data_IF_335771358746
#
_entry.id   IF_335771358746
#
_cell.length_a   1.000
_cell.length_b   1.000
_cell.length_c   1.000
_cell.angle_alpha   90.00
_cell.angle_beta   90.00
_cell.angle_gamma   90.00
#
_symmetry.space_group_name_H-M   'P 1'
#
loop_
_entity.id
_entity.type
_entity.pdbx_description
1 polymer ?
#
# COMPACT_ATOMS: atom_id res chain seq x y z
N UNK A 1 35.36 -3.37 17.47
CA UNK A 1 34.52 -4.80 17.29
C UNK A 1 34.11 -4.50 15.77
N UNK A 2 34.65 -4.54 14.90
CA UNK A 2 34.17 -4.96 13.41
C UNK A 2 33.18 -5.32 12.96
N UNK A 3 32.58 -4.72 12.46
CA UNK A 3 30.58 -4.64 12.12
C UNK A 3 30.61 -6.01 11.53
N UNK A 4 29.88 -6.57 11.59
CA UNK A 4 29.31 -8.05 10.92
C UNK A 4 28.85 -7.86 9.55
N UNK A 5 28.39 -6.46 9.07
CA UNK A 5 28.16 -5.88 8.02
C UNK A 5 29.76 -6.15 6.69
N UNK A 6 31.01 -6.22 7.04
CA UNK A 6 31.68 -5.68 6.04
C UNK A 6 32.06 -7.04 5.65
N UNK A 7 31.97 -7.83 5.74
CA UNK A 7 32.14 -9.62 5.48
C UNK A 7 31.68 -10.17 4.22
N UNK A 8 30.11 -9.56 3.76
CA UNK A 8 29.86 -10.00 2.80
C UNK A 8 29.74 -9.22 1.65
N UNK A 9 30.20 -9.85 0.16
CA UNK A 9 30.53 -8.83 -1.25
C UNK A 9 29.12 -8.43 -1.78
N UNK A 10 28.47 -7.57 -1.05
CA UNK A 10 26.90 -6.84 -1.57
C UNK A 10 27.12 -6.09 -2.22
N UNK A 11 28.17 -4.95 -2.42
CA UNK A 11 27.96 -3.67 -3.34
C UNK A 11 27.83 -3.59 -4.70
N UNK A 12 28.47 -5.20 -5.50
CA UNK A 12 28.19 -5.75 -6.99
C UNK A 12 26.71 -5.77 -7.14
N UNK A 13 26.43 -6.70 -5.96
CA UNK A 13 25.03 -6.64 -6.08
C UNK A 13 24.03 -5.59 -6.24
N UNK A 14 24.42 -4.80 -5.06
CA UNK A 14 23.50 -3.27 -5.06
C UNK A 14 23.41 -2.64 -6.12
N UNK A 15 24.64 -2.80 -6.87
CA UNK A 15 25.55 -1.67 -8.33
C UNK A 15 24.44 -2.77 -9.31
N UNK A 16 24.02 -3.63 -9.18
CA UNK A 16 23.38 -4.38 -10.53
C UNK A 16 22.13 -4.24 -10.07
N UNK A 17 21.13 -4.31 -9.29
CA UNK A 17 20.21 -3.50 -8.56
C UNK A 17 19.86 -2.75 -8.85
N UNK A 18 20.70 -1.50 -8.95
CA UNK A 18 20.58 0.24 -9.59
C UNK A 18 20.17 0.41 -10.85
N UNK A 19 21.09 -0.57 -11.23
CA UNK A 19 21.25 -0.46 -12.74
C UNK A 19 20.24 -0.94 -13.02
N UNK A 20 19.74 -2.24 -13.07
CA UNK A 20 17.87 -2.69 -12.95
C UNK A 20 17.54 -2.05 -12.86
N UNK A 21 17.13 -0.90 -11.90
CA UNK A 21 15.94 -0.51 -11.54
C UNK A 21 16.18 1.04 -12.53
N UNK A 22 17.27 1.39 -12.74
CA UNK A 22 17.80 2.58 -13.69
C UNK A 22 17.00 2.45 -15.57
N UNK A 23 17.20 0.88 -15.73
CA UNK A 23 17.04 0.85 -17.16
C UNK A 23 15.66 0.79 -16.94
N UNK A 24 15.07 0.04 -16.10
CA UNK A 24 13.31 -0.11 -16.50
C UNK A 24 12.44 1.98 -15.87
N UNK A 25 13.69 2.62 -16.14
CA UNK A 25 13.37 3.87 -15.76
C UNK A 25 13.00 4.32 -14.75
N UNK A 26 12.94 3.81 -13.18
CA UNK A 26 12.57 4.60 -11.93
C UNK A 26 13.37 5.45 -11.31
N UNK A 27 14.91 5.05 -11.91
CA UNK A 27 16.04 5.90 -10.70
C UNK A 27 16.83 6.58 -11.93
N UNK A 28 16.03 8.17 -11.82
CA UNK A 28 16.97 9.21 -12.78
C UNK A 28 17.78 9.84 -12.21
N UNK A 29 17.29 9.98 -10.64
CA UNK A 29 18.50 10.93 -9.58
C UNK A 29 19.82 10.40 -9.15
N UNK A 30 21.02 10.78 -9.79
CA UNK A 30 22.19 10.70 -9.36
C UNK A 30 22.68 10.55 -7.77
N UNK A 31 21.86 11.11 -7.16
CA UNK A 31 21.70 10.81 -5.47
C UNK A 31 21.09 10.35 -4.91
N UNK A 32 20.12 9.53 -5.46
CA UNK A 32 18.94 8.72 -4.99
C UNK A 32 20.26 7.25 -5.38
N UNK A 33 20.35 7.04 -6.66
CA UNK A 33 20.98 6.44 -7.23
C UNK A 33 22.26 6.31 -6.09
N UNK A 34 23.30 6.99 -5.77
CA UNK A 34 24.15 6.63 -4.36
C UNK A 34 23.68 5.89 -3.10
N UNK A 35 22.26 6.43 -2.77
CA UNK A 35 21.74 6.02 -1.88
C UNK A 35 21.29 4.83 -2.01
N UNK A 36 20.57 4.27 -2.86
CA UNK A 36 20.53 2.45 -2.92
C UNK A 36 22.25 1.90 -3.32
N UNK A 37 22.69 2.25 -3.54
CA UNK A 37 24.35 1.38 -3.41
C UNK A 37 25.02 1.86 -2.87
N UNK A 38 24.55 2.26 -1.83
CA UNK A 38 26.09 2.52 -0.40
C UNK A 38 24.58 2.30 1.00
N UNK A 39 23.59 1.82 0.59
CA UNK A 39 22.44 1.31 2.22
C UNK A 39 22.75 -0.29 1.72
N UNK A 40 23.14 -0.58 2.99
CA UNK A 40 22.69 -1.97 2.57
C UNK A 40 21.82 -2.96 3.50
N UNK A 41 20.92 -3.24 1.99
CA UNK A 41 19.39 -3.83 2.42
C UNK A 41 19.31 -4.86 3.02
N UNK A 42 20.63 -5.80 3.17
CA UNK A 42 20.64 -7.17 4.03
C UNK A 42 20.93 -6.83 5.28
N UNK A 43 21.34 -5.34 5.57
CA UNK A 43 20.98 -5.24 7.39
C UNK A 43 20.03 -4.60 7.65
N UNK A 44 18.95 -4.60 6.94
CA UNK A 44 17.22 -4.15 7.29
C UNK A 44 16.76 -5.67 7.00
N UNK A 45 17.43 -6.34 6.04
CA UNK A 45 16.54 -7.17 6.21
C UNK A 45 17.52 -8.98 6.46
N UNK A 46 17.62 -9.00 7.69
CA UNK A 46 18.33 -10.31 8.19
C UNK A 46 17.94 -11.48 8.12
N UNK A 47 16.19 -11.48 7.52
CA UNK A 47 15.46 -12.71 7.49
C UNK A 47 14.54 -12.13 6.78
N UNK A 48 13.41 -12.87 5.95
CA UNK A 48 12.68 -12.53 5.45
C UNK A 48 11.34 -14.50 5.18
N UNK A 49 10.12 -14.02 4.93
CA UNK A 49 9.08 -15.12 5.05
C UNK A 49 9.74 -15.56 3.95
N UNK A 50 9.50 -17.29 3.78
CA UNK A 50 9.15 -18.20 2.51
C UNK A 50 8.00 -17.87 2.04
N UNK A 51 7.99 -17.76 0.79
CA UNK A 51 6.64 -17.20 -0.35
C UNK A 51 6.45 -18.72 -1.00
N UNK A 52 5.35 -18.87 -1.50
CA UNK A 52 5.31 -19.93 -2.74
C UNK A 52 3.89 -19.11 -3.74
N UNK A 53 5.05 -18.63 -4.55
CA UNK A 53 4.40 -17.51 -5.85
C UNK A 53 3.59 -18.40 -6.73
N UNK A 54 2.50 -18.46 -7.13
CA UNK A 54 1.89 -19.42 -8.71
C UNK A 54 0.91 -18.35 -8.96
N UNK A 55 -0.26 -18.59 -10.26
CA UNK A 55 -0.81 -17.29 -10.92
C UNK A 55 -1.63 -17.10 -10.23
N UNK A 56 -2.29 -17.14 -8.77
CA UNK A 56 -3.16 -17.07 -7.99
C UNK A 56 -2.72 -16.11 -7.09
N UNK A 57 -1.64 -15.35 -6.79
CA UNK A 57 -0.72 -14.97 -5.69
C UNK A 57 0.34 -15.37 -5.27
N UNK A 58 0.57 -14.82 -4.10
CA UNK A 58 1.67 -15.19 -3.45
C UNK A 58 1.10 -15.76 -1.58
N UNK A 59 1.42 -17.32 -1.87
CA UNK A 59 0.65 -18.10 -0.33
C UNK A 59 2.05 -18.27 0.65
N UNK A 60 1.81 -18.23 2.23
CA UNK A 60 2.69 -18.45 3.08
C UNK A 60 3.11 -19.54 2.80
N UNK A 61 4.65 -20.00 2.87
CA UNK A 61 4.89 -21.53 3.29
C UNK A 61 5.54 -21.24 4.70
N UNK A 62 5.79 -22.22 5.60
CA UNK A 62 6.36 -22.17 6.65
C UNK A 62 7.93 -21.93 6.66
N UNK A 63 8.33 -21.13 7.21
CA UNK A 63 9.84 -20.93 7.49
C UNK A 63 10.33 -19.56 6.82
N UNK A 64 11.96 -19.24 7.06
CA UNK A 64 12.42 -17.85 6.84
C UNK A 64 13.46 -18.28 5.75
N UNK A 65 13.48 -16.92 5.15
CA UNK A 65 15.01 -17.03 4.25
C UNK A 65 16.11 -16.30 5.24
N UNK A 66 17.05 -17.07 5.39
CA UNK A 66 18.12 -16.20 6.40
C UNK A 66 19.19 -15.77 5.58
N UNK A 67 20.55 -15.33 6.68
CA UNK A 67 21.48 -15.44 5.88
C UNK A 67 22.67 -16.80 5.74
N UNK A 68 21.87 -18.27 6.25
CA UNK A 68 22.44 -19.47 6.38
C UNK A 68 21.95 -19.80 4.96
N UNK A 69 21.07 -19.37 4.12
CA UNK A 69 20.61 -20.04 2.87
C UNK A 69 21.38 -19.04 2.01
N UNK A 70 21.21 -19.79 0.68
CA UNK A 70 23.11 -20.11 -0.20
C UNK A 70 22.89 -18.41 -0.99
N UNK A 71 21.50 -18.54 -1.27
CA UNK A 71 20.60 -17.38 -2.58
C UNK A 71 20.10 -16.21 -1.33
N UNK A 72 20.22 -16.16 -0.26
CA UNK A 72 19.71 -15.09 0.46
C UNK A 72 20.30 -13.85 0.24
N UNK A 73 21.37 -13.18 0.14
CA UNK A 73 22.15 -11.81 -0.28
C UNK A 73 21.96 -11.63 -1.87
N UNK A 74 22.03 -12.59 -2.78
CA UNK A 74 21.17 -12.64 -3.88
C UNK A 74 20.15 -12.08 -4.04
N UNK A 75 19.01 -12.65 -3.50
CA UNK A 75 17.67 -12.38 -3.47
C UNK A 75 17.33 -11.20 -2.73
N UNK A 76 17.79 -10.62 -1.50
CA UNK A 76 17.92 -9.11 -0.91
C UNK A 76 18.05 -8.09 -1.90
N UNK A 77 19.02 -8.54 -2.95
CA UNK A 77 19.46 -7.00 -4.00
C UNK A 77 18.63 -7.58 -5.01
N UNK A 78 17.69 -8.31 -5.25
CA UNK A 78 16.75 -8.51 -6.46
C UNK A 78 15.33 -7.29 -6.30
N UNK A 79 15.33 -6.69 -7.44
CA UNK A 79 13.69 -5.82 -7.50
C UNK A 79 12.54 -6.35 -6.85
N UNK A 80 12.64 -6.63 -6.09
CA UNK A 80 11.47 -7.48 -5.36
C UNK A 80 10.99 -6.92 -3.85
N UNK A 81 10.08 -7.09 -3.70
CA UNK A 81 9.36 -7.16 -2.04
C UNK A 81 9.60 -8.31 -1.51
N UNK A 82 10.23 -8.03 -0.04
CA UNK A 82 10.45 -9.36 0.82
C UNK A 82 10.20 -9.26 2.05
N UNK A 83 9.02 -10.03 2.42
CA UNK A 83 7.95 -9.86 3.29
C UNK A 83 8.71 -10.18 4.72
N UNK A 84 8.08 -9.82 5.82
CA UNK A 84 8.95 -9.88 6.94
C UNK A 84 8.38 -9.87 8.44
N UNK A 85 6.62 -10.29 8.30
CA UNK A 85 6.10 -9.88 9.33
C UNK A 85 4.72 -10.03 8.95
N UNK A 86 3.86 -11.64 9.43
CA UNK A 86 2.11 -11.23 9.67
C UNK A 86 1.78 -11.36 10.95
N UNK A 87 1.03 -10.58 11.23
CA UNK A 87 -0.26 -10.31 12.28
C UNK A 87 -1.28 -11.39 11.97
N UNK A 88 -1.94 -11.93 13.34
CA UNK A 88 -3.46 -12.44 13.24
C UNK A 88 -3.84 -11.32 12.99
N UNK A 89 -5.32 -11.72 12.47
CA UNK A 89 -6.83 -11.02 11.93
C UNK A 89 -7.78 -10.98 13.53
N UNK A 90 -7.85 -9.87 13.92
CA UNK A 90 -8.59 -10.03 15.28
C UNK A 90 -10.05 -10.76 15.34
N UNK A 91 -10.42 -11.59 16.07
CA UNK A 91 -11.19 -12.34 15.51
C UNK A 91 -10.85 -13.64 14.88
N UNK A 92 -10.23 -13.52 14.17
CA UNK A 92 -10.00 -14.88 13.08
C UNK A 92 -8.48 -15.29 13.14
N UNK A 93 -8.32 -16.48 14.35
CA UNK A 93 -6.62 -16.41 15.57
C UNK A 93 -6.53 -17.63 14.50
N UNK A 94 -6.86 -18.24 13.05
CA UNK A 94 -6.19 -19.25 12.06
C UNK A 94 -5.85 -18.11 10.82
N UNK A 95 -6.25 -17.07 10.82
CA UNK A 95 -6.16 -15.85 9.95
C UNK A 95 -4.85 -15.04 10.00
N UNK A 96 -4.26 -15.39 8.96
CA UNK A 96 -2.73 -14.08 8.98
C UNK A 96 -2.39 -13.21 7.99
N UNK A 97 -2.19 -12.07 7.78
CA UNK A 97 -2.33 -11.50 7.04
C UNK A 97 -0.76 -10.63 7.24
N UNK A 98 -0.41 -10.52 5.71
CA UNK A 98 0.90 -9.81 5.71
C UNK A 98 0.78 -8.28 6.90
N UNK A 99 2.00 -7.91 7.43
CA UNK A 99 1.66 -6.75 8.58
C UNK A 99 3.11 -5.45 7.94
N UNK A 100 4.18 -6.38 7.55
CA UNK A 100 5.36 -5.70 7.04
C UNK A 100 6.50 -6.17 5.86
N UNK A 101 6.93 -5.28 5.38
CA UNK A 101 7.93 -5.81 4.45
C UNK A 101 9.05 -5.03 3.63
N UNK A 102 10.17 -5.19 3.73
CA UNK A 102 10.91 -4.81 2.51
C UNK A 102 10.18 -4.51 1.51
N UNK A 103 9.96 -3.14 0.91
CA UNK A 103 9.17 -2.90 -0.10
C UNK A 103 9.90 -3.03 -1.40
N UNK A 104 9.45 -3.23 -2.82
CA UNK A 104 9.98 -3.49 -3.82
C UNK A 104 11.01 -1.93 -3.94
N UNK A 105 12.46 -2.07 -4.19
CA UNK A 105 13.28 -1.12 -4.11
C UNK A 105 12.57 0.17 -5.50
N UNK A 106 12.15 -0.72 -6.62
CA UNK A 106 12.14 0.59 -7.67
C UNK A 106 10.66 1.48 -7.52
N UNK A 107 9.90 1.01 -6.55
CA UNK A 107 8.56 0.87 -6.39
C UNK A 107 9.21 2.61 -4.98
N UNK A 108 9.97 2.11 -4.11
CA UNK A 108 10.88 3.14 -3.24
C UNK A 108 11.27 4.20 -4.03
N UNK A 109 12.06 4.17 -5.08
CA UNK A 109 12.54 4.53 -6.18
C UNK A 109 11.69 5.90 -6.28
N UNK A 110 10.66 5.29 -7.23
CA UNK A 110 9.57 6.11 -7.83
C UNK A 110 9.08 6.92 -7.03
N UNK A 111 8.71 6.25 -5.76
CA UNK A 111 8.00 7.54 -4.64
C UNK A 111 8.64 8.50 -4.41
N UNK A 112 10.04 7.86 -4.24
CA UNK A 112 10.73 9.29 -3.43
C UNK A 112 11.59 10.24 -4.64
N UNK A 113 11.35 9.68 -6.20
CA UNK A 113 11.56 10.58 -7.22
C UNK A 113 10.12 11.78 -7.43
N UNK A 114 8.96 11.13 -7.47
CA UNK A 114 7.92 12.08 -7.39
C UNK A 114 7.66 12.73 -6.39
N UNK A 115 8.84 12.67 -5.26
CA UNK A 115 8.03 13.86 -3.51
C UNK A 115 9.20 14.88 -4.32
N UNK A 116 9.87 14.77 -5.21
CA UNK A 116 10.68 15.47 -5.39
C UNK A 116 11.95 16.23 -4.75
N UNK A 117 12.47 15.39 -4.35
CA UNK A 117 13.23 15.44 -2.60
C UNK A 117 13.75 16.37 -3.52
N UNK A 118 14.59 17.52 -2.47
CA UNK A 118 15.47 18.03 -2.67
C UNK A 118 16.48 18.87 -1.35
N UNK A 119 17.77 19.00 -1.15
CA UNK A 119 18.65 18.99 -0.12
C UNK A 119 17.98 20.35 0.32
N UNK A 120 18.00 20.23 2.04
CA UNK A 120 17.27 21.07 3.01
C UNK A 120 15.99 20.93 3.16
N UNK A 121 15.09 19.97 2.24
CA UNK A 121 13.85 19.64 2.76
C UNK A 121 13.80 18.94 4.03
N UNK A 122 12.52 19.08 4.51
CA UNK A 122 12.44 17.77 5.64
C UNK A 122 11.60 16.90 5.41
N UNK A 123 11.82 15.83 6.06
CA UNK A 123 10.76 14.66 5.19
C UNK A 123 10.06 13.92 6.34
N UNK A 124 9.13 13.61 6.67
CA UNK A 124 8.04 12.87 7.41
C UNK A 124 7.58 11.06 6.47
N UNK A 125 8.42 9.82 7.02
CA UNK A 125 7.86 8.81 6.72
C UNK A 125 7.01 8.11 7.63
N UNK A 126 5.76 7.70 7.00
CA UNK A 126 4.67 7.16 7.85
C UNK A 126 5.02 5.55 7.50
N UNK A 127 5.32 4.90 8.33
CA UNK A 127 5.84 3.45 8.15
C UNK A 127 7.41 3.22 7.80
N UNK A 128 7.96 3.14 9.22
CA UNK A 128 9.48 2.89 9.01
C UNK A 128 9.55 1.36 8.58
N UNK A 129 8.48 0.60 8.96
CA UNK A 129 8.95 -1.01 8.98
C UNK A 129 9.94 -1.66 9.00
N UNK A 130 11.05 -2.17 8.30
CA UNK A 130 12.05 -2.92 8.29
C UNK A 130 13.22 -1.42 8.20
N UNK A 131 13.36 -0.08 8.39
CA UNK A 131 13.97 0.72 8.11
C UNK A 131 14.96 0.83 6.97
N UNK A 132 14.47 0.01 6.30
CA UNK A 132 15.61 0.45 5.09
C UNK A 132 14.93 1.81 4.13
N UNK A 133 14.13 2.53 3.98
CA UNK A 133 13.52 3.73 3.05
C UNK A 133 13.96 4.78 4.36
N UNK A 134 13.83 4.44 5.30
CA UNK A 134 14.44 5.53 6.64
C UNK A 134 16.01 6.11 6.11
N UNK A 135 16.75 4.53 6.08
CA UNK A 135 18.07 5.12 5.87
C UNK A 135 18.47 5.82 4.52
N UNK A 136 17.71 5.06 3.26
CA UNK A 136 18.14 5.74 2.22
C UNK A 136 17.52 7.81 1.96
N UNK A 137 16.56 7.75 2.87
CA UNK A 137 15.95 9.04 3.20
C UNK A 137 16.77 9.64 3.90
N UNK A 138 17.80 9.01 4.93
CA UNK A 138 18.70 9.70 5.99
C UNK A 138 19.83 9.85 5.49
N UNK A 139 20.33 9.18 3.96
CA UNK A 139 21.51 9.34 3.23
C UNK A 139 21.59 10.51 2.19
N UNK A 140 20.11 10.63 2.00
CA UNK A 140 19.59 11.54 1.03
C UNK A 140 19.94 13.24 1.38
N UNK A 141 19.29 13.26 2.57
CA UNK A 141 19.29 14.72 3.48
C UNK A 141 19.79 14.58 4.51
N UNK A 142 20.51 13.77 5.64
CA UNK A 142 20.71 13.83 6.47
C UNK A 142 20.07 13.42 7.56
N UNK A 143 20.09 12.59 8.85
CA UNK A 143 19.32 12.07 10.04
C UNK A 143 18.53 13.07 10.31
N UNK A 144 19.31 14.21 10.34
CA UNK A 144 18.13 15.61 11.11
C UNK A 144 16.88 16.30 10.41
N UNK A 145 16.93 15.74 9.22
CA UNK A 145 15.86 16.13 8.32
C UNK A 145 14.75 14.76 7.93
N UNK A 146 14.93 13.92 8.80
CA UNK A 146 14.00 12.98 8.47
C UNK A 146 13.50 12.60 9.96
N UNK A 147 12.49 12.42 9.67
CA UNK A 147 11.02 11.78 10.80
C UNK A 147 10.55 10.42 10.17
N UNK A 148 10.11 9.29 10.98
CA UNK A 148 10.16 8.33 10.68
C UNK A 148 8.97 7.66 11.51
N UNK A 149 7.75 6.98 11.51
CA UNK A 149 7.02 6.69 12.43
C UNK A 149 6.81 5.03 12.01
N UNK A 150 6.22 4.19 12.93
CA UNK A 150 6.04 3.14 12.88
C UNK A 150 5.18 2.49 14.57
N UNK A 151 3.94 2.30 13.93
CA UNK A 151 2.72 1.95 15.02
C UNK A 151 3.27 0.40 15.71
N UNK A 152 4.05 -0.40 15.16
CA UNK A 152 4.59 -1.07 15.30
C UNK A 152 5.84 -1.05 16.29
N UNK A 153 5.44 -1.52 18.06
CA UNK A 153 6.60 -1.11 18.38
C UNK A 153 7.94 -1.70 19.04
N UNK A 154 7.93 -3.28 18.76
CA UNK A 154 9.01 -4.66 18.12
C UNK A 154 9.54 -4.34 16.60
N UNK A 155 9.19 -3.73 15.38
CA UNK A 155 9.28 -3.23 14.37
C UNK A 155 10.28 -1.60 14.58
N UNK A 156 9.28 -0.90 15.32
CA UNK A 156 10.32 0.17 15.13
C UNK A 156 11.15 0.38 16.51
N UNK A 157 11.62 -0.41 17.16
CA UNK A 157 12.73 -0.35 17.98
C UNK A 157 13.85 -1.27 17.06
N UNK A 158 13.96 -2.43 16.19
CA UNK A 158 14.64 -3.25 15.67
C UNK A 158 15.24 -2.25 14.03
N UNK A 159 13.77 -1.45 13.68
CA UNK A 159 14.72 -0.54 12.78
C UNK A 159 15.44 0.39 13.01
N UNK A 160 15.34 1.12 14.34
CA UNK A 160 15.90 2.03 15.14
C UNK A 160 17.19 1.15 15.06
N UNK A 161 17.36 0.09 16.13
CA UNK A 161 18.48 -0.22 16.34
C UNK A 161 19.67 -0.53 14.79
N UNK A 162 18.66 -0.96 14.04
CA UNK A 162 19.27 -1.10 12.76
C UNK A 162 20.02 0.25 11.75
N UNK A 163 19.28 1.42 12.16
CA UNK A 163 19.35 2.45 11.56
C UNK A 163 20.70 3.07 12.38
N UNK A 164 20.75 3.10 13.66
CA UNK A 164 22.16 3.37 14.71
C UNK A 164 23.54 2.75 14.08
N UNK A 165 23.03 1.48 14.08
CA UNK A 165 24.64 0.72 13.48
C UNK A 165 25.62 1.59 12.44
N UNK A 166 24.33 1.82 11.66
CA UNK A 166 24.95 2.85 10.13
C UNK A 166 25.26 4.01 11.17
N UNK A 167 25.14 4.62 12.07
CA UNK A 167 25.52 5.91 12.35
C UNK A 167 23.95 6.90 12.19
N UNK A 168 22.90 6.69 11.82
CA UNK A 168 21.92 7.09 11.37
C UNK A 168 20.55 7.52 13.03
N UNK A 169 20.47 8.34 12.99
CA UNK A 169 19.35 9.32 14.54
C UNK A 169 18.42 9.54 14.03
N UNK A 170 17.26 9.44 13.06
CA UNK A 170 16.37 10.57 12.82
C UNK A 170 14.93 10.45 13.71
N UNK A 171 14.60 11.69 13.72
CA UNK A 171 13.41 11.51 14.67
C UNK A 171 12.21 10.91 14.55
N UNK A 172 11.82 10.15 15.61
CA UNK A 172 10.76 9.28 15.44
C UNK A 172 9.33 10.18 15.96
N UNK A 173 9.81 11.14 16.63
CA UNK A 173 8.31 12.46 16.64
C UNK A 173 8.06 13.32 16.14
N UNK A 174 6.80 12.97 15.59
CA UNK A 174 6.64 14.01 14.32
C UNK A 174 6.36 15.21 15.46
N UNK A 175 6.82 16.44 14.35
CA UNK A 175 6.62 17.89 14.84
C UNK A 175 5.37 18.97 13.80
N UNK A 176 4.56 19.51 14.17
CA UNK A 176 3.87 20.70 13.76
C UNK A 176 4.22 21.27 12.58
N UNK A 177 3.51 21.46 11.54
CA UNK A 177 4.37 22.33 10.74
C UNK A 177 5.69 22.40 10.15
N UNK A 178 6.14 21.31 9.88
CA UNK A 178 7.51 21.04 10.05
C UNK A 178 8.40 20.47 8.77
N UNK A 179 6.95 19.64 8.42
CA UNK A 179 7.50 18.67 6.84
C UNK A 179 7.64 19.32 5.67
N UNK A 180 8.42 19.61 5.01
CA UNK A 180 8.22 19.77 2.97
C UNK A 180 7.75 18.68 2.59
N UNK A 181 8.09 17.29 2.85
CA UNK A 181 7.31 16.25 2.13
C UNK A 181 6.96 15.23 3.49
N UNK A 182 5.73 14.47 3.01
CA UNK A 182 5.29 13.39 4.25
C UNK A 182 4.95 12.52 2.84
N UNK A 183 5.69 10.64 3.02
CA UNK A 183 5.72 9.64 2.59
C UNK A 183 5.25 8.70 3.82
N UNK A 184 3.92 7.88 2.81
CA UNK A 184 3.34 6.98 3.21
C UNK A 184 3.61 5.69 2.38
N UNK A 185 4.36 4.83 3.35
CA UNK A 185 4.78 3.83 2.94
C UNK A 185 3.82 2.51 2.94
N UNK A 186 3.08 2.71 3.50
CA UNK A 186 1.41 1.93 3.66
C UNK A 186 0.01 2.43 3.05
N UNK A 187 -0.47 1.41 2.85
CA UNK A 187 -2.01 2.31 1.89
C UNK A 187 -2.85 2.79 3.34
N UNK A 188 -3.86 3.72 2.52
CA UNK A 188 -4.78 4.25 3.42
C UNK A 188 -5.70 4.21 2.84
N UNK A 189 -7.25 4.35 3.24
CA UNK A 189 -8.56 4.26 2.84
C UNK A 189 -8.39 6.30 2.78
N UNK A 190 -8.41 7.20 3.30
CA UNK A 190 -8.10 8.22 2.99
C UNK A 190 -6.70 9.30 3.49
N UNK A 191 -6.70 10.39 3.16
CA UNK A 191 -5.41 11.00 4.14
C UNK A 191 -5.56 11.40 5.25
N UNK A 192 -4.75 10.78 6.24
CA UNK A 192 -5.15 11.55 7.14
C UNK A 192 -5.30 13.17 7.26
N UNK A 193 -6.08 13.85 8.16
CA UNK A 193 -5.85 15.32 8.73
C UNK A 193 -4.59 15.81 9.42
N UNK A 194 -4.39 14.79 10.25
CA UNK A 194 -2.67 14.64 10.82
C UNK A 194 -2.13 14.97 9.87
N UNK A 195 -1.89 14.47 8.68
CA UNK A 195 -0.75 14.95 8.39
C UNK A 195 -0.66 15.83 7.02
N UNK A 196 -2.02 16.72 7.13
CA UNK A 196 -2.00 18.13 6.99
C UNK A 196 -1.40 19.16 7.85
N UNK A 197 -1.40 18.79 9.41
CA UNK A 197 -1.38 19.67 10.15
C UNK A 197 0.34 19.33 10.28
N UNK A 198 1.07 18.30 10.45
CA UNK A 198 2.47 18.13 10.62
C UNK A 198 2.80 18.69 9.02
N UNK A 199 2.17 18.96 7.72
CA UNK A 199 3.20 19.49 6.87
C UNK A 199 2.83 21.24 7.01
N UNK A 200 4.57 21.48 6.17
CA UNK A 200 4.13 23.29 6.12
C UNK A 200 3.15 23.22 5.19
N UNK A 201 2.23 24.76 4.88
CA UNK A 201 1.47 25.10 3.84
C UNK A 201 2.62 24.97 2.42
N UNK A 202 1.83 24.33 1.27
CA UNK A 202 2.22 23.90 0.15
C UNK A 202 3.77 22.65 -0.09
N UNK A 203 3.38 22.23 1.49
CA UNK A 203 3.88 20.48 1.51
C UNK A 203 3.42 19.52 0.61
N UNK A 204 4.00 18.47 -0.15
CA UNK A 204 3.74 17.42 -0.63
C UNK A 204 3.35 16.30 0.10
N UNK A 205 2.27 15.42 -0.12
CA UNK A 205 2.02 14.20 0.63
C UNK A 205 1.70 13.21 -0.65
N UNK A 206 2.12 11.95 -0.40
CA UNK A 206 2.17 11.11 -1.29
C UNK A 206 2.14 9.90 -0.80
N UNK A 207 1.53 8.83 -1.04
CA UNK A 207 0.65 7.92 -0.43
C UNK A 207 -0.56 7.35 -1.12
N UNK A 208 -0.01 5.76 -0.90
CA UNK A 208 -1.00 5.02 -1.65
C UNK A 208 -2.68 5.19 -1.01
N UNK A 209 -2.96 5.39 -1.66
CA UNK A 209 -4.73 5.45 -2.00
C UNK A 209 -5.32 3.92 -2.00
N UNK A 210 -5.59 2.98 -1.18
CA UNK A 210 -6.40 2.03 -1.13
C UNK A 210 -7.68 1.71 0.10
N UNK A 211 -8.50 0.46 -0.67
CA UNK A 211 -9.62 -0.20 0.62
C UNK A 211 -8.69 -0.55 1.46
N UNK A 212 -9.62 -0.77 2.73
CA UNK A 212 -8.93 -1.34 4.28
C UNK A 212 -8.92 -3.13 3.02
N UNK A 213 -8.06 -3.99 3.90
CA UNK A 213 -8.06 -5.51 3.92
C UNK A 213 -7.29 -5.68 2.66
N UNK A 214 -5.90 -4.97 2.42
CA UNK A 214 -5.03 -5.16 1.51
C UNK A 214 -5.17 -5.49 0.29
N UNK A 215 -6.37 -4.57 -0.70
CA UNK A 215 -6.69 -4.72 -1.73
C UNK A 215 -5.69 -4.31 -2.67
N UNK A 216 -5.75 -5.27 -3.88
CA UNK A 216 -4.74 -4.54 -5.16
C UNK A 216 -5.16 -3.63 -5.98
N UNK A 217 -7.03 -3.36 -5.62
CA UNK A 217 -7.42 -2.23 -5.98
C UNK A 217 -6.58 -1.17 -5.32
N UNK A 218 -6.27 0.29 -6.12
CA UNK A 218 -5.92 1.77 -5.82
C UNK A 218 -4.84 2.41 -6.42
N UNK A 219 -4.53 3.28 -5.93
CA UNK A 219 -3.48 4.18 -6.95
C UNK A 219 -2.90 5.47 -6.15
N UNK A 220 -1.63 5.36 -6.12
CA UNK A 220 -1.11 6.78 -5.47
C UNK A 220 -1.60 8.23 -5.67
N UNK A 221 -1.86 8.94 -4.26
CA UNK A 221 -2.13 10.50 -4.74
C UNK A 221 -0.98 11.32 -4.00
N UNK A 222 -0.96 12.29 -4.75
CA UNK A 222 -0.02 12.87 -4.71
C UNK A 222 -0.65 14.50 -4.43
N UNK A 223 -0.55 15.27 -3.51
CA UNK A 223 -1.45 16.01 -3.06
C UNK A 223 -0.60 17.24 -2.14
N UNK A 224 -1.05 18.50 -2.66
CA UNK A 224 0.16 19.53 -1.80
C UNK A 224 -0.74 20.12 -0.84
N UNK A 225 -0.36 20.58 0.14
CA UNK A 225 -1.28 21.42 0.95
C UNK A 225 -1.57 22.73 0.66
N UNK A 226 -2.73 22.95 0.95
CA UNK A 226 -3.49 24.10 0.60
C UNK A 226 -2.53 25.78 1.14
N UNK A 227 -2.45 26.68 1.46
CA UNK A 227 -1.59 27.73 1.27
C UNK A 227 -2.05 28.06 2.79
N UNK A 228 -3.66 28.21 2.88
CA UNK A 228 -4.57 28.02 4.29
C UNK A 228 -4.23 26.50 5.22
N UNK A 229 -3.49 25.94 5.00
CA UNK A 229 -2.85 24.83 5.85
C UNK A 229 -4.34 23.97 6.25
N UNK A 230 -5.50 23.84 5.86
CA UNK A 230 -6.93 23.84 6.06
C UNK A 230 -7.07 22.39 5.15
N UNK A 231 -6.23 22.29 3.75
CA UNK A 231 -6.71 21.39 3.34
C UNK A 231 -5.76 20.58 2.14
N UNK A 232 -5.92 19.55 1.57
CA UNK A 232 -4.76 19.54 0.46
C UNK A 232 -5.77 19.14 -0.86
N UNK A 233 -4.82 19.40 -2.16
CA UNK A 233 -5.19 19.20 -3.58
C UNK A 233 -4.05 18.29 -4.33
N UNK A 234 -5.06 17.50 -5.36
CA UNK A 234 -3.96 16.82 -6.19
C UNK A 234 -4.12 15.89 -7.00
N UNK A 235 -3.79 14.99 -7.46
CA UNK A 235 -3.74 14.24 -8.60
C UNK A 235 -3.50 12.69 -7.81
N UNK A 236 -4.54 11.83 -9.09
CA UNK A 236 -3.96 10.23 -8.88
C UNK A 236 -2.90 10.34 -9.62
N UNK A 237 -1.88 9.16 -9.52
CA UNK A 237 -1.31 8.05 -10.06
C UNK A 237 -1.50 6.48 -10.17
N UNK A 238 -1.33 6.26 -11.74
CA UNK A 238 -1.13 4.58 -11.37
C UNK A 238 -0.41 4.14 -10.68
N UNK A 239 -0.95 3.03 -9.73
CA UNK A 239 -0.11 2.75 -8.85
C UNK A 239 0.94 1.45 -9.07
N UNK A 240 2.20 2.03 -9.22
CA UNK A 240 3.48 0.93 -9.63
C UNK A 240 4.06 -0.45 -9.04
N UNK A 241 3.41 -0.07 -7.85
CA UNK A 241 3.03 -1.46 -6.53
C UNK A 241 2.32 -0.97 -5.64
N UNK A 242 1.70 -2.39 -4.86
CA UNK A 242 0.33 -2.57 -3.44
C UNK A 242 0.98 -2.15 -2.51
N UNK A 243 0.63 -1.69 -1.35
CA UNK A 243 1.20 -1.62 0.13
C UNK A 243 -0.03 -1.88 0.99
N UNK A 244 0.43 -2.72 2.18
CA UNK A 244 -0.49 -3.31 3.40
C UNK A 244 -1.42 -2.26 3.86
N UNK A 245 -2.81 -2.61 4.24
CA UNK A 245 -3.34 -1.39 4.86
C UNK A 245 -2.50 -0.70 5.96
N UNK A 246 -2.83 0.20 6.47
CA UNK A 246 -2.47 0.91 7.51
C UNK A 246 -3.32 0.17 8.86
N UNK A 247 -2.32 0.19 9.63
CA UNK A 247 -2.97 -0.62 10.78
C UNK A 247 -3.32 0.57 11.98
N UNK A 248 -4.81 -0.19 12.10
CA UNK A 248 -5.44 0.88 13.04
C UNK A 248 -5.16 0.57 14.93
N UNK A 249 -3.92 -0.71 15.11
CA UNK A 249 -3.22 -0.96 16.28
C UNK A 249 -2.18 -2.11 15.96
N UNK A 250 -0.74 -2.16 16.69
CA UNK A 250 -0.02 -3.01 16.35
C UNK A 250 -0.10 -4.56 16.80
N UNK A 251 -1.17 -4.90 16.93
CA UNK A 251 -0.99 -6.43 17.70
C UNK A 251 -1.93 -7.39 16.43
N UNK A 252 -2.90 -6.27 15.83
CA UNK A 252 -3.44 -7.21 14.40
C UNK A 252 -3.61 -6.28 13.11
N UNK A 253 -3.74 -7.33 12.17
CA UNK A 253 -3.50 -6.90 10.93
C UNK A 253 -4.97 -5.79 10.84
N UNK A 254 -4.81 -5.02 9.75
CA UNK A 254 -6.12 -4.49 9.57
C UNK A 254 -6.73 -5.18 8.55
N UNK A 255 -7.26 -5.96 8.40
CA UNK A 255 -8.29 -7.06 7.30
C UNK A 255 -9.31 -6.48 6.79
N UNK A 256 -9.56 -5.35 7.26
CA UNK A 256 -10.96 -4.53 6.47
C UNK A 256 -12.28 -5.27 7.04
N UNK A 257 -12.35 -5.96 7.74
CA UNK A 257 -13.62 -6.89 8.39
C UNK A 257 -13.93 -6.03 9.69
N UNK A 258 -15.55 -5.60 9.99
CA UNK A 258 -16.37 -6.20 10.59
C UNK A 258 -16.78 -6.94 9.69
N UNK A 259 -17.17 -7.84 9.17
CA UNK A 259 -17.84 -9.21 8.38
C UNK A 259 -18.98 -9.48 9.52
N UNK A 260 -19.81 -9.06 9.32
CA UNK A 260 -20.88 -9.55 10.58
C UNK A 260 -20.78 -11.06 10.31
N UNK A 261 -20.41 -11.96 10.93
CA UNK A 261 -20.95 -13.37 11.44
C UNK A 261 -22.55 -13.51 11.06
N UNK A 262 -22.90 -14.02 10.58
CA UNK A 262 -24.07 -14.42 10.16
C UNK A 262 -24.74 -15.49 10.76
N UNK A 263 -25.49 -15.34 11.09
CA UNK A 263 -26.11 -16.50 11.98
C UNK A 263 -26.31 -17.73 10.82
N UNK A 264 -26.94 -19.00 11.22
CA UNK A 264 -27.41 -19.97 10.53
C UNK A 264 -28.98 -19.47 9.90
N UNK A 265 -29.68 -18.91 10.55
CA UNK A 265 -30.89 -18.63 10.60
C UNK A 265 -30.82 -16.98 9.56
N UNK A 266 -29.91 -16.33 9.80
CA UNK A 266 -29.82 -15.35 8.48
C UNK A 266 -29.17 -16.08 7.23
N UNK A 267 -28.11 -16.81 7.33
CA UNK A 267 -27.91 -17.60 6.36
C UNK A 267 -29.11 -18.38 5.72
N UNK A 268 -30.03 -19.03 6.08
CA UNK A 268 -31.19 -19.64 5.81
C UNK A 268 -32.39 -18.91 5.13
N UNK A 269 -32.39 -17.31 6.22
CA UNK A 269 -33.34 -16.69 5.15
C UNK A 269 -32.56 -15.96 3.79
N UNK A 270 -31.55 -15.59 4.02
CA UNK A 270 -30.53 -14.83 2.87
C UNK A 270 -30.77 -16.28 1.46
N UNK A 271 -30.96 -18.09 1.92
CA UNK A 271 -30.78 -18.17 0.82
C UNK A 271 -31.88 -18.34 0.32
N UNK A 272 -33.30 -17.93 0.61
CA UNK A 272 -34.61 -18.04 0.14
C UNK A 272 -34.97 -16.85 -0.67
N UNK A 273 -33.93 -15.77 -1.03
CA UNK A 273 -33.75 -14.58 -1.37
C UNK A 273 -33.10 -14.33 -2.24
N UNK A 274 -32.56 -15.78 -3.09
CA UNK A 274 -31.61 -16.05 -4.44
C UNK A 274 -33.15 -15.39 -5.67
N UNK A 275 -32.32 -14.38 -6.02
CA UNK A 275 -32.93 -13.69 -7.52
C UNK A 275 -31.54 -14.03 -7.91
N UNK A 276 -32.05 -14.96 -9.65
CA UNK A 276 -30.93 -15.08 -10.94
C UNK A 276 -31.61 -14.21 -12.04
N UNK A 277 -30.99 -13.43 -12.62
CA UNK A 277 -31.14 -12.84 -13.62
C UNK A 277 -29.72 -12.48 -14.94
N UNK A 278 -30.20 -12.21 -16.05
CA UNK A 278 -29.08 -12.01 -16.56
C UNK A 278 -28.15 -10.99 -16.38
N UNK A 279 -26.55 -10.62 -17.06
CA UNK A 279 -26.04 -9.46 -16.55
C UNK A 279 -25.75 -8.77 -17.87
N UNK A 280 -25.91 -7.44 -17.60
CA UNK A 280 -25.88 -6.20 -18.71
C UNK A 280 -24.58 -5.90 -18.71
N UNK A 281 -23.44 -6.30 -17.56
CA UNK A 281 -22.01 -6.30 -17.40
C UNK A 281 -21.07 -7.56 -17.17
N UNK A 282 -20.30 -8.06 -17.91
CA UNK A 282 -19.46 -9.00 -17.37
C UNK A 282 -18.24 -8.68 -16.44
N UNK A 283 -18.23 -9.68 -15.89
CA UNK A 283 -17.65 -9.61 -14.43
C UNK A 283 -16.06 -9.18 -14.69
N UNK A 284 -15.56 -9.53 -16.04
CA UNK A 284 -13.70 -9.19 -16.36
C UNK A 284 -14.11 -7.53 -16.12
N UNK A 285 -14.89 -6.39 -16.14
CA UNK A 285 -15.02 -5.22 -15.67
C UNK A 285 -14.05 -5.02 -14.83
N UNK A 286 -14.27 -5.91 -13.75
CA UNK A 286 -13.68 -5.68 -12.29
C UNK A 286 -12.06 -6.11 -12.77
N UNK A 287 -11.30 -6.05 -13.46
CA UNK A 287 -10.61 -6.61 -13.61
C UNK A 287 -9.85 -4.96 -14.02
N UNK A 288 -10.51 -4.16 -14.57
CA UNK A 288 -9.84 -3.04 -15.32
C UNK A 288 -9.75 -2.00 -13.97
N UNK A 289 -8.41 -1.41 -13.58
CA UNK A 289 -8.31 -0.54 -11.91
C UNK A 289 -8.76 0.09 -11.96
N UNK A 290 -9.46 1.15 -13.05
CA UNK A 290 -9.78 2.50 -12.89
C UNK A 290 -11.00 2.37 -12.59
N UNK A 291 -11.56 1.24 -13.37
CA UNK A 291 -13.15 1.29 -12.79
C UNK A 291 -13.44 0.43 -11.25
N UNK A 292 -12.79 -0.32 -11.29
CA UNK A 292 -12.39 -1.06 -9.72
C UNK A 292 -12.30 0.42 -9.01
N UNK A 293 -11.47 0.79 -8.72
CA UNK A 293 -11.70 2.25 -8.19
C UNK A 293 -12.36 2.81 -8.13
N UNK A 294 -13.23 3.64 -9.31
CA UNK A 294 -14.22 4.06 -9.40
C UNK A 294 -15.76 3.20 -8.26
N UNK A 295 -15.73 2.21 -8.15
CA UNK A 295 -16.28 1.19 -7.84
C UNK A 295 -16.21 1.90 -6.39
N UNK A 296 -15.12 1.56 -5.91
CA UNK A 296 -14.75 1.89 -4.32
C UNK A 296 -14.92 3.05 -3.96
N UNK A 297 -15.23 4.20 -4.63
CA UNK A 297 -14.86 6.11 -4.54
C UNK A 297 -16.40 5.93 -4.67
N UNK A 298 -17.14 5.47 -5.35
CA UNK A 298 -18.91 5.68 -5.11
C UNK A 298 -19.08 4.39 -3.81
N UNK A 299 -18.24 4.43 -3.26
CA UNK A 299 -19.22 4.03 -1.93
C UNK A 299 -19.60 2.30 -1.45
N UNK A 300 -19.49 0.93 -2.79
CA UNK A 300 -19.99 0.33 -3.08
C UNK A 300 -18.80 -1.04 -2.02
N UNK A 301 -17.96 -0.22 -1.34
CA UNK A 301 -17.72 -1.37 -0.12
C UNK A 301 -17.20 -2.62 -0.66
N UNK A 302 -16.60 -2.80 -2.46
CA UNK A 302 -17.22 -4.50 -2.55
C UNK A 302 -16.29 -5.13 -2.51
N UNK A 303 -15.69 -6.41 -1.72
CA UNK A 303 -15.15 -7.61 -1.74
C UNK A 303 -15.33 -8.40 -2.84
N UNK A 304 -14.47 -8.40 -3.86
CA UNK A 304 -14.15 -9.23 -5.26
C UNK A 304 -13.31 -10.79 -5.00
N UNK A 305 -13.82 -11.47 -4.95
CA UNK A 305 -13.12 -12.84 -5.50
C UNK A 305 -13.48 -13.79 -6.73
N UNK A 306 -12.23 -14.14 -7.19
CA UNK A 306 -12.51 -15.39 -8.32
C UNK A 306 -12.37 -16.61 -7.61
N UNK A 307 -13.61 -17.75 -8.16
CA UNK A 307 -13.51 -19.06 -7.74
C UNK A 307 -13.85 -19.96 -9.02
N UNK A 308 -13.09 -20.54 -9.27
CA UNK A 308 -13.36 -21.59 -10.55
C UNK A 308 -13.88 -20.60 -11.75
N UNK A 309 -13.75 -19.88 -11.91
CA UNK A 309 -14.02 -18.77 -13.46
C UNK A 309 -15.77 -17.95 -12.87
N UNK A 310 -15.80 -18.10 -11.76
CA UNK A 310 -16.75 -17.26 -11.05
C UNK A 310 -16.45 -15.85 -10.27
N UNK A 311 -17.09 -14.83 -10.50
CA UNK A 311 -16.94 -13.73 -9.39
C UNK A 311 -17.91 -13.83 -8.30
N UNK A 312 -17.25 -13.88 -6.94
CA UNK A 312 -18.48 -13.28 -6.62
C UNK A 312 -18.15 -11.95 -5.31
N UNK A 313 -18.99 -11.12 -5.33
CA UNK A 313 -19.20 -10.00 -4.75
C UNK A 313 -19.38 -9.65 -3.23
N UNK A 314 -18.77 -9.45 -2.75
CA UNK A 314 -19.62 -8.72 -0.77
C UNK A 314 -19.48 -7.79 -0.75
N UNK A 315 -20.36 -7.13 0.61
CA UNK A 315 -19.97 -5.93 1.80
C UNK A 315 -20.32 -6.12 2.76
N UNK A 316 -19.96 -5.12 3.76
CA UNK A 316 -19.76 -5.48 5.04
C UNK A 316 -21.50 -5.75 5.76
N UNK A 317 -22.39 -5.53 4.85
CA UNK A 317 -23.78 -5.23 5.36
C UNK A 317 -24.34 -7.22 5.26
N UNK A 318 -23.22 -7.75 4.76
CA UNK A 318 -23.89 -9.18 3.89
C UNK A 318 -24.45 -9.09 2.67
N UNK A 319 -24.72 -8.06 1.49
CA UNK A 319 -25.27 -8.05 1.09
C UNK A 319 -24.29 -8.86 -0.46
N UNK A 320 -24.26 -9.79 -1.38
CA UNK A 320 -23.62 -10.60 -2.01
C UNK A 320 -24.54 -10.38 -3.41
N UNK A 321 -23.41 -11.29 -4.31
CA UNK A 321 -23.97 -11.25 -5.45
C UNK A 321 -22.61 -12.36 -6.19
N UNK A 322 -23.21 -13.58 -6.98
CA UNK A 322 -22.39 -14.17 -8.00
C UNK A 322 -22.19 -14.28 -9.68
N UNK A 323 -21.71 -13.79 -10.03
CA UNK A 323 -21.89 -14.10 -11.54
C UNK A 323 -21.20 -15.33 -12.00
N UNK A 324 -22.06 -16.24 -13.28
CA UNK A 324 -21.24 -17.17 -13.97
C UNK A 324 -22.09 -17.16 -14.67
N UNK A 325 -21.11 -16.71 -16.01
CA UNK A 325 -21.06 -16.52 -17.23
C UNK A 325 -21.92 -15.54 -17.57
N UNK A 326 -23.41 -15.60 -18.05
CA UNK A 326 -24.10 -14.78 -18.31
C UNK A 326 -24.99 -13.99 -17.49
N UNK A 327 -24.99 -14.86 -16.17
CA UNK A 327 -26.32 -14.71 -15.04
C UNK A 327 -25.40 -14.76 -13.67
N UNK A 328 -26.20 -13.73 -12.85
CA UNK A 328 -26.00 -13.49 -11.54
C UNK A 328 -26.98 -13.76 -10.60
N UNK A 329 -26.75 -14.72 -9.66
CA UNK A 329 -27.17 -14.75 -8.80
C UNK A 329 -27.35 -13.68 -7.54
N UNK A 330 -27.82 -13.29 -6.60
CA UNK A 330 -27.95 -11.68 -5.75
C UNK A 330 -29.00 -12.31 -4.39
N UNK A 331 -27.94 -12.15 -3.40
CA UNK A 331 -28.55 -11.97 -2.11
C UNK A 331 -28.69 -11.51 -1.24
N UNK A 332 -29.65 -11.30 -0.14
CA UNK A 332 -29.45 -10.23 0.67
C UNK A 332 -30.57 -8.60 0.11
N UNK A 333 -30.83 -7.65 0.63
CA UNK A 333 -31.20 -6.71 0.57
C UNK A 333 -31.25 -5.61 -0.99
N UNK A 334 -30.35 -5.88 -0.70
CA UNK A 334 -29.54 -4.90 -2.40
C UNK A 334 -29.29 -5.66 -3.45
N UNK A 335 -29.65 -5.40 -4.62
CA UNK A 335 -28.79 -5.90 -5.93
C UNK A 335 -27.19 -5.22 -5.89
N UNK A 336 -26.49 -5.98 -5.75
CA UNK A 336 -24.94 -5.80 -5.75
C UNK A 336 -24.06 -5.63 -6.51
N UNK A 337 -24.63 -6.61 -7.78
CA UNK A 337 -24.70 -6.89 -9.23
C UNK A 337 -25.22 -5.49 -9.98
N UNK A 338 -26.33 -5.05 -10.42
CA UNK A 338 -27.38 -3.79 -10.60
C UNK A 338 -26.36 -2.36 -10.24
N UNK A 339 -25.94 -2.46 -8.81
CA UNK A 339 -24.78 -1.37 -8.67
C UNK A 339 -23.84 -0.97 -9.50
N UNK A 340 -23.27 -2.08 -9.58
CA UNK A 340 -21.78 -2.17 -10.61
C UNK A 340 -22.59 -1.87 -11.64
N UNK A 341 -23.35 -2.74 -12.52
CA UNK A 341 -24.09 -2.02 -13.52
C UNK A 341 -24.37 -0.74 -13.96
N UNK A 342 -24.79 -0.04 -12.70
CA UNK A 342 -25.65 1.40 -12.55
C UNK A 342 -24.12 1.99 -12.52
N UNK A 343 -22.58 1.75 -11.44
CA UNK A 343 -21.87 2.43 -11.84
C UNK A 343 -20.75 2.76 -12.97
N UNK A 344 -21.08 1.44 -13.66
CA UNK A 344 -20.07 1.28 -15.23
C UNK A 344 -21.13 1.88 -16.18
N UNK A 345 -22.74 1.89 -15.65
CA UNK A 345 -23.24 2.98 -16.96
C UNK A 345 -22.59 4.78 -16.75
N UNK A 346 -22.62 5.12 -15.44
CA UNK A 346 -22.42 6.72 -14.93
C UNK A 346 -20.58 6.46 -15.08
N UNK A 347 -19.78 5.52 -15.19
CA UNK A 347 -18.31 5.86 -15.20
C UNK A 347 -18.21 5.71 -17.47
N UNK A 348 -19.00 5.73 -18.08
CA UNK A 348 -18.89 5.16 -19.26
C UNK A 348 -19.70 6.50 -19.82
N UNK A 349 -20.88 7.32 -19.23
CA UNK A 349 -21.69 8.58 -19.42
C UNK A 349 -19.98 9.48 -19.32
N UNK A 350 -19.20 9.31 -18.30
CA UNK A 350 -18.19 10.45 -18.05
C UNK A 350 -17.07 9.83 -18.76
N UNK A 351 -17.01 9.32 -19.79
CA UNK A 351 -15.85 9.38 -20.61
C UNK A 351 -14.80 8.15 -20.26
N UNK A 352 -14.96 7.56 -19.03
CA UNK A 352 -13.66 6.62 -18.66
C UNK A 352 -12.29 7.26 -18.64
N UNK A 353 -12.39 8.06 -18.47
CA UNK A 353 -11.29 9.03 -17.79
C UNK A 353 -9.95 8.43 -16.97
N UNK A 354 -8.57 8.18 -17.73
CA UNK A 354 -7.45 7.63 -17.19
C UNK A 354 -7.17 8.04 -15.66
N UNK A 355 -7.06 7.24 -14.69
CA UNK A 355 -6.74 7.49 -13.60
C UNK A 355 -6.13 8.95 -13.10
N UNK A 356 -4.78 8.93 -13.94
CA UNK A 356 -4.24 10.26 -14.15
C UNK A 356 -4.87 11.41 -14.46
N UNK A 357 -5.65 11.58 -14.66
CA UNK A 357 -6.52 12.87 -14.78
C UNK A 357 -7.66 12.92 -14.01
N UNK A 358 -7.72 12.13 -12.37
CA UNK A 358 -8.57 12.77 -11.48
C UNK A 358 -7.71 13.48 -10.31
N UNK A 359 -8.96 14.21 -9.81
CA UNK A 359 -8.21 14.71 -8.72
C UNK A 359 -8.72 14.64 -7.50
N UNK A 360 -7.96 14.75 -6.40
CA UNK A 360 -7.61 14.17 -5.07
C UNK A 360 -7.78 15.54 -4.06
N UNK A 361 -9.09 15.44 -3.60
CA UNK A 361 -9.22 16.77 -2.61
C UNK A 361 -9.26 16.20 -1.05
N UNK A 362 -8.63 16.65 -0.26
CA UNK A 362 -8.66 16.41 0.86
C UNK A 362 -9.28 17.47 1.87
N UNK A 363 -10.72 17.05 2.55
CA UNK A 363 -10.60 18.04 3.34
C UNK A 363 -10.18 18.30 4.84
N UNK A 364 -10.46 19.65 5.32
CA UNK A 364 -10.61 19.61 6.70
C UNK A 364 -10.92 18.24 8.04
N UNK A 365 -12.14 18.13 7.35
CA UNK A 365 -12.25 16.89 8.14
C UNK A 365 -12.18 15.42 7.84
N UNK A 366 -11.16 15.70 7.31
CA UNK A 366 -10.20 14.47 6.83
C UNK A 366 -10.94 13.46 5.81
N UNK A 367 -11.93 13.69 5.09
CA UNK A 367 -12.41 12.77 3.95
C UNK A 367 -11.18 13.66 2.80
N UNK A 368 -11.12 12.43 2.23
CA UNK A 368 -10.11 12.52 1.04
C UNK A 368 -11.45 11.38 -0.52
N UNK A 369 -11.66 13.08 -0.93
CA UNK A 369 -13.29 13.29 -2.06
C UNK A 369 -11.91 12.97 -3.19
N UNK A 370 -12.61 12.40 -4.12
CA UNK A 370 -11.77 11.86 -5.67
C UNK A 370 -12.89 12.61 -6.50
N UNK A 371 -12.43 12.88 -7.35
CA UNK A 371 -13.38 13.94 -8.48
C UNK A 371 -12.92 13.53 -9.99
N UNK A 372 -13.68 12.80 -11.51
CA UNK A 372 -13.92 12.53 -12.17
C UNK A 372 -13.54 13.85 -13.10
N UNK A 373 -12.98 14.26 -13.97
CA UNK A 373 -12.98 15.41 -14.82
C UNK A 373 -14.24 15.87 -15.45
N UNK A 374 -15.13 16.55 -15.67
CA UNK A 374 -15.78 17.06 -15.51
C UNK A 374 -15.86 17.52 -17.23
#
# INVERSE_FOLDING_TARGET
MTNRNEQLPWHPLADELVASIKQKGHLSDPRLRAAFAETPRHHFVPEYLRLDIGPSGATHIDGTVDRSTPQYLTAVYTDQALMTQTKPVRGQPDSFVWSSSSSMPSVMADMIEELQIRPGMTVLESGTGTGYNAAILCHLLGERAVTTIEIDPDLRKTALERLVDLGYHPSTTPQVRSYDRILATHAVDNIPPEWIKLGKPGAVILADLRPPANSQVGAWAKVTIDEDGRGARGRLMPPRGYFMSARKVPEFADDGQQLPELTLEEHQRRAEMIETRDVLVQPEILDDQAFALYCWRRNLDIWSWYQNGEVSLSTADGAWAQVRGTAVSVIGDRDLWAEVEHTHRDWQAAGQPPVTEWTVRVTPEGSTEIELPG
#
